data_IF_278048994358
#
_entry.id   IF_278048994358
#
_cell.length_a   1.000
_cell.length_b   1.000
_cell.length_c   1.000
_cell.angle_alpha   90.00
_cell.angle_beta   90.00
_cell.angle_gamma   90.00
#
_symmetry.space_group_name_H-M   'P 1'
#
loop_
_entity.id
_entity.type
_entity.pdbx_description
1 polymer ?
#
# COMPACT_ATOMS: atom_id res chain seq x y z
N UNK A 1 -5.91 17.36 6.19
CA UNK A 1 -4.85 16.54 5.62
C UNK A 1 -4.63 15.27 5.60
N UNK A 2 -4.94 14.47 4.97
CA UNK A 2 -4.97 12.98 5.00
C UNK A 2 -3.36 12.47 5.45
N UNK A 3 -2.59 12.57 6.18
CA UNK A 3 -1.69 11.65 6.59
C UNK A 3 -1.81 10.06 6.52
N UNK A 4 -0.86 9.77 5.12
CA UNK A 4 -0.84 8.59 5.09
C UNK A 4 0.07 8.44 5.98
N UNK A 5 -0.54 7.39 7.34
CA UNK A 5 0.62 6.64 8.67
C UNK A 5 1.77 6.42 7.95
N UNK A 6 2.84 6.53 8.42
CA UNK A 6 4.10 6.59 7.65
C UNK A 6 4.38 4.61 7.57
N UNK A 7 3.92 4.07 8.66
CA UNK A 7 3.47 2.65 8.53
C UNK A 7 3.05 2.14 7.45
N UNK A 8 1.96 2.80 6.61
CA UNK A 8 1.57 2.44 5.20
C UNK A 8 2.77 2.94 4.13
N UNK A 9 3.74 3.73 4.38
CA UNK A 9 4.13 4.65 2.98
C UNK A 9 5.28 3.45 2.46
N UNK A 10 5.61 3.77 1.12
CA UNK A 10 6.08 2.73 0.22
C UNK A 10 7.46 3.42 0.03
N UNK A 11 8.88 2.78 0.54
CA UNK A 11 10.10 3.50 0.39
C UNK A 11 10.83 2.85 -0.94
N UNK A 12 11.79 3.80 -1.55
CA UNK A 12 12.74 3.59 -2.34
C UNK A 12 13.91 3.31 -1.60
N UNK A 13 14.71 1.81 -1.83
CA UNK A 13 15.48 1.49 -1.27
C UNK A 13 16.77 1.37 -2.48
N UNK A 14 17.50 1.93 -2.32
CA UNK A 14 18.86 1.93 -3.35
C UNK A 14 19.66 1.44 -2.24
N UNK A 15 20.49 0.57 -3.27
CA UNK A 15 21.81 -0.52 -2.34
C UNK A 15 22.97 -0.16 -2.91
N UNK A 16 23.49 -0.55 -2.24
CA UNK A 16 24.95 -0.16 -2.76
C UNK A 16 25.64 -0.84 -3.91
N UNK A 17 24.80 -1.84 -4.68
CA UNK A 17 25.12 -2.60 -5.89
C UNK A 17 24.06 -1.87 -6.69
N UNK A 18 23.66 -0.34 -6.49
CA UNK A 18 22.80 0.30 -7.53
C UNK A 18 21.44 -0.29 -7.80
N UNK A 19 20.95 -1.06 -7.14
CA UNK A 19 19.61 -1.82 -7.58
C UNK A 19 18.32 -1.24 -6.59
N UNK A 20 17.29 -0.77 -7.33
CA UNK A 20 16.51 -0.16 -6.41
C UNK A 20 15.02 -1.53 -6.29
N UNK A 21 14.75 -1.25 -4.50
CA UNK A 21 13.51 -2.10 -4.40
C UNK A 21 12.78 -0.98 -4.15
N UNK A 22 11.77 -0.90 -4.42
CA UNK A 22 10.30 -0.13 -4.10
C UNK A 22 9.50 -0.93 -3.53
N UNK A 23 9.02 -0.87 -2.26
CA UNK A 23 8.35 -1.09 -0.86
C UNK A 23 8.02 -0.73 0.20
N UNK A 24 6.89 -1.79 0.56
CA UNK A 24 6.95 -0.80 3.02
C UNK A 24 7.70 -2.05 3.42
N UNK A 25 8.39 -1.08 4.46
CA UNK A 25 9.53 -1.77 5.47
C UNK A 25 8.23 -2.35 6.56
N UNK A 26 8.23 -3.29 7.15
CA UNK A 26 7.34 -4.55 7.60
C UNK A 26 8.33 -4.40 8.89
N UNK A 27 9.30 -4.61 8.81
CA UNK A 27 10.08 -5.24 10.06
C UNK A 27 11.81 -4.14 10.03
N UNK A 28 12.22 -3.55 11.10
CA UNK A 28 13.64 -2.91 11.16
C UNK A 28 13.99 -3.63 12.01
N UNK A 29 15.25 -4.55 12.01
CA UNK A 29 16.13 -4.88 12.90
C UNK A 29 17.68 -4.13 12.93
N UNK A 30 18.47 -4.19 13.79
CA UNK A 30 19.95 -3.44 13.48
C UNK A 30 20.80 -4.09 12.81
N UNK A 31 20.07 -5.29 12.14
CA UNK A 31 21.12 -5.59 10.66
C UNK A 31 20.56 -5.77 9.95
N UNK A 32 19.31 -5.66 9.23
CA UNK A 32 18.50 -6.00 8.17
C UNK A 32 16.67 -5.41 8.46
N UNK A 33 16.24 -5.02 6.99
CA UNK A 33 15.26 -4.11 6.83
C UNK A 33 14.41 -5.33 5.63
N UNK A 34 13.33 -5.72 6.22
CA UNK A 34 12.17 -6.70 5.48
C UNK A 34 11.34 -6.18 5.20
N UNK A 35 11.30 -5.68 3.92
CA UNK A 35 10.39 -4.94 2.53
C UNK A 35 9.53 -6.03 1.75
N UNK A 36 8.39 -5.60 2.19
CA UNK A 36 7.60 -6.11 1.02
C UNK A 36 7.45 -5.34 -0.24
N UNK A 37 7.68 -6.20 -1.29
CA UNK A 37 7.77 -5.45 -2.55
C UNK A 37 6.70 -5.82 -3.40
N UNK A 38 5.76 -6.52 -3.27
CA UNK A 38 4.66 -6.51 -3.63
C UNK A 38 3.28 -6.32 -2.39
N UNK A 39 2.75 -5.45 -3.58
CA UNK A 39 1.39 -5.11 -2.98
C UNK A 39 0.18 -5.64 -3.01
N UNK A 40 0.13 -6.99 -3.45
CA UNK A 40 -1.20 -7.89 -3.66
C UNK A 40 -0.70 -9.04 -2.95
N UNK A 41 0.45 -8.92 -2.65
CA UNK A 41 0.96 -10.58 -2.15
C UNK A 41 2.20 -10.21 -1.01
N UNK A 42 1.91 -10.05 0.12
CA UNK A 42 2.41 -9.20 1.26
C UNK A 42 3.47 -10.82 2.03
N UNK A 43 3.28 -11.54 1.27
CA UNK A 43 4.14 -12.62 1.79
C UNK A 43 5.78 -12.53 0.73
N UNK A 44 5.37 -11.89 -0.26
CA UNK A 44 6.76 -11.33 -1.16
C UNK A 44 7.58 -10.11 -0.71
N UNK A 45 8.40 -10.97 0.95
CA UNK A 45 9.51 -10.24 1.38
C UNK A 45 10.47 -10.06 0.47
N UNK A 46 11.24 -8.69 0.90
CA UNK A 46 12.90 -8.86 0.56
C UNK A 46 13.42 -8.71 1.67
N UNK A 47 14.59 -9.21 2.33
CA UNK A 47 15.32 -8.74 3.72
C UNK A 47 16.43 -8.60 3.06
N UNK A 48 17.09 -7.10 3.37
CA UNK A 48 17.74 -6.54 2.90
C UNK A 48 19.12 -5.75 4.21
N UNK A 49 20.51 -6.32 3.92
CA UNK A 49 21.07 -5.59 5.24
C UNK A 49 21.27 -4.48 5.12
N UNK A 50 21.78 -3.88 6.72
CA UNK A 50 21.56 -2.27 7.00
C UNK A 50 22.79 -2.03 6.04
N UNK A 51 24.29 -2.96 6.21
CA UNK A 51 25.15 -2.58 5.39
C UNK A 51 24.74 -2.30 4.04
N UNK A 52 23.39 -2.53 2.94
CA UNK A 52 23.79 -2.76 2.42
C UNK A 52 22.75 -2.05 1.33
N UNK A 53 22.09 -1.12 2.09
CA UNK A 53 21.15 0.02 1.66
C UNK A 53 22.42 1.48 1.38
N UNK A 54 22.23 1.92 0.45
CA UNK A 54 23.00 2.45 0.32
C UNK A 54 22.01 4.08 0.83
N UNK A 55 20.87 4.37 0.28
CA UNK A 55 19.76 5.55 0.71
C UNK A 55 18.23 4.69 0.44
N UNK A 56 17.61 5.27 1.58
CA UNK A 56 16.16 4.73 1.72
C UNK A 56 15.11 6.10 1.94
N UNK A 57 14.50 6.40 0.79
CA UNK A 57 13.75 8.21 0.38
C UNK A 57 11.94 7.20 -0.24
N UNK A 58 11.30 7.95 0.55
CA UNK A 58 9.68 7.94 0.41
C UNK A 58 9.44 7.58 -0.53
N UNK A 59 8.97 6.83 -1.24
CA UNK A 59 8.48 6.70 -3.09
C UNK A 59 7.29 7.79 -3.11
N UNK A 60 7.29 8.36 -4.23
CA UNK A 60 6.39 9.84 -4.55
C UNK A 60 5.40 8.42 -5.08
N UNK A 61 5.64 7.18 -5.25
CA UNK A 61 3.99 6.68 -6.40
C UNK A 61 3.96 5.80 -4.99
N UNK A 62 2.80 5.94 -4.65
CA UNK A 62 2.10 4.36 -4.02
C UNK A 62 2.22 2.99 -4.09
N UNK A 63 2.10 2.53 -3.33
CA UNK A 63 2.85 0.81 -4.02
C UNK A 63 1.14 -0.11 -4.54
N UNK A 64 -0.11 0.95 -3.50
CA UNK A 64 -1.41 0.39 -3.94
C UNK A 64 -1.42 0.19 -5.39
N UNK A 65 -2.24 -1.20 -5.65
CA UNK A 65 -2.27 -1.77 -7.46
C UNK A 65 -3.11 -0.49 -8.05
N UNK A 66 -3.29 0.24 -9.59
CA UNK A 66 -3.64 0.41 -9.87
C UNK A 66 -5.17 -0.30 -10.98
N UNK A 67 -6.52 0.22 -10.96
CA UNK A 67 -6.85 -0.51 -11.70
C UNK A 67 -7.88 -1.25 -10.61
N UNK A 68 -7.49 -1.24 -9.28
CA UNK A 68 -9.14 -2.00 -8.19
C UNK A 68 -10.54 -1.66 -8.80
N UNK A 69 -10.64 -0.48 -9.61
CA UNK A 69 -12.24 -0.37 -9.91
C UNK A 69 -12.55 -1.46 -11.39
N UNK A 70 -11.43 -1.86 -11.87
CA UNK A 70 -11.71 -1.63 -13.36
C UNK A 70 -12.69 -3.10 -13.56
N UNK A 71 -12.53 -3.97 -12.13
CA UNK A 71 -13.50 -5.11 -12.53
C UNK A 71 -14.83 -4.81 -11.84
N UNK A 72 -15.35 -3.92 -11.23
CA UNK A 72 -16.34 -3.53 -10.85
C UNK A 72 -17.30 -2.69 -11.89
N UNK A 73 -18.83 -3.12 -11.96
CA UNK A 73 -20.05 -2.30 -12.78
C UNK A 73 -20.45 -1.05 -11.73
N UNK A 74 -20.64 -0.07 -12.59
CA UNK A 74 -21.37 1.00 -12.08
C UNK A 74 -22.32 0.76 -11.16
N UNK A 75 -23.22 -0.33 -10.37
CA UNK A 75 -24.01 -0.72 -9.38
C UNK A 75 -22.70 -0.75 -8.31
N UNK A 76 -22.17 -1.88 -8.95
CA UNK A 76 -20.91 -2.62 -7.48
C UNK A 76 -19.83 -1.58 -7.18
N UNK A 77 -19.75 -0.44 -7.98
CA UNK A 77 -19.00 0.81 -7.35
C UNK A 77 -19.98 1.82 -6.39
N UNK A 78 -21.16 1.90 -6.68
CA UNK A 78 -22.42 2.74 -6.42
C UNK A 78 -22.49 2.26 -4.55
N UNK A 79 -22.38 0.86 -4.78
CA UNK A 79 -22.82 -0.23 -3.59
C UNK A 79 -21.35 0.02 -2.22
N UNK A 80 -20.21 -0.24 -3.69
CA UNK A 80 -18.95 0.23 -2.51
C UNK A 80 -18.77 1.21 -2.16
N UNK A 81 -19.21 2.44 -2.42
CA UNK A 81 -19.09 3.86 -2.28
C UNK A 81 -20.41 3.65 -0.84
N UNK A 82 -21.67 3.06 -0.88
CA UNK A 82 -22.24 3.35 -0.23
C UNK A 82 -21.85 2.95 1.16
N UNK A 83 -21.51 1.48 1.05
CA UNK A 83 -20.97 0.95 2.07
C UNK A 83 -19.59 1.38 3.25
N UNK A 84 -18.94 2.12 2.21
CA UNK A 84 -18.01 3.19 3.06
C UNK A 84 -18.72 4.31 3.43
N UNK A 85 -19.02 5.14 2.63
CA UNK A 85 -20.01 6.32 3.32
C UNK A 85 -20.62 5.75 4.97
N UNK A 86 -21.63 5.07 4.80
CA UNK A 86 -22.12 4.25 5.65
C UNK A 86 -21.71 3.45 6.57
N UNK A 87 -20.81 3.62 6.51
CA UNK A 87 -19.64 2.99 7.86
C UNK A 87 -19.75 1.62 7.95
N UNK A 88 -20.42 0.75 7.34
CA UNK A 88 -20.93 -0.79 6.37
C UNK A 88 -22.41 -0.75 7.53
N UNK A 89 -23.18 0.18 7.57
CA UNK A 89 -24.65 0.28 8.53
C UNK A 89 -25.40 -0.43 7.17
N UNK A 90 -25.70 -1.50 6.76
CA UNK A 90 -26.67 -2.33 5.37
C UNK A 90 -28.20 -1.53 5.46
N UNK A 91 -28.64 -0.79 6.33
CA UNK A 91 -30.16 0.46 6.67
C UNK A 91 -29.62 1.75 6.76
N UNK A 92 -28.96 1.86 6.17
CA UNK A 92 -28.52 3.42 5.80
C UNK A 92 -28.90 4.38 4.61
N UNK A 93 -29.11 5.35 4.55
CA UNK A 93 -29.79 5.94 3.69
C UNK A 93 -29.11 5.91 1.88
N UNK A 94 -27.91 5.32 1.78
CA UNK A 94 -26.52 5.57 0.94
C UNK A 94 -26.97 4.48 0.03
N UNK A 95 -27.77 3.21 0.84
CA UNK A 95 -27.46 1.92 -0.26
C UNK A 95 -29.57 2.30 -0.75
N UNK A 96 -30.25 3.65 -0.89
CA UNK A 96 -31.49 3.75 -1.48
C UNK A 96 -31.01 4.18 -2.60
N UNK A 97 -31.39 3.46 -3.75
CA UNK A 97 -31.64 3.40 -5.39
C UNK A 97 -32.55 5.12 -5.19
N UNK A 98 -31.51 6.27 -6.41
CA UNK A 98 -32.91 6.86 -7.19
C UNK A 98 -34.36 6.97 -7.68
#
# INVERSE_FOLDING_TARGET
SKVISDQYRAHNIITTQGKIYTGRVVSETADQYTVVIDPEDSTKVVDLKRSEVDEMQPAQKSLMPEGLLKPLNEDEVLDLLAYLLSRGNPRDRMFSRP
#
